data_IF_836357708015
#
_entry.id   IF_836357708015
#
_cell.length_a   1.000
_cell.length_b   1.000
_cell.length_c   1.000
_cell.angle_alpha   90.00
_cell.angle_beta   90.00
_cell.angle_gamma   90.00
#
_symmetry.space_group_name_H-M   'P 1'
#
loop_
_entity.id
_entity.type
_entity.pdbx_description
1 polymer ?
#
# COMPACT_ATOMS: atom_id res chain seq x y z
N UNK A 1 23.48 -22.17 4.24
CA UNK A 1 22.11 -23.17 4.26
C UNK A 1 21.52 -23.26 5.58
N UNK A 2 20.35 -22.42 5.27
CA UNK A 2 19.85 -22.11 6.95
C UNK A 2 18.34 -21.49 6.38
N UNK A 3 17.46 -23.09 5.91
CA UNK A 3 16.35 -22.43 5.90
C UNK A 3 15.10 -21.71 7.64
N UNK A 4 14.94 -21.26 7.55
CA UNK A 4 14.17 -20.50 7.84
C UNK A 4 12.45 -21.24 7.80
N UNK A 5 12.09 -22.32 8.89
CA UNK A 5 10.89 -22.88 8.27
C UNK A 5 10.18 -21.39 8.70
N UNK A 6 8.82 -21.51 7.83
CA UNK A 6 7.77 -20.90 7.87
C UNK A 6 6.70 -21.19 8.86
N UNK A 7 6.39 -20.67 10.15
CA UNK A 7 5.56 -21.04 11.28
C UNK A 7 4.01 -21.74 10.40
N UNK A 8 3.19 -22.59 10.66
CA UNK A 8 2.08 -23.01 10.19
C UNK A 8 1.28 -22.32 10.10
N UNK A 9 0.35 -22.28 8.97
CA UNK A 9 -0.93 -21.38 9.15
C UNK A 9 -1.59 -20.77 10.29
N UNK A 10 -1.69 -22.33 10.99
CA UNK A 10 -2.88 -21.95 11.97
C UNK A 10 -2.19 -20.76 13.56
N UNK A 11 -1.31 -20.48 13.68
CA UNK A 11 -0.57 -19.68 14.68
C UNK A 11 -0.18 -18.04 14.30
N UNK A 12 -0.70 -17.47 13.34
CA UNK A 12 -0.65 -15.98 12.75
C UNK A 12 -2.30 -15.41 13.29
N UNK A 13 -2.48 -14.82 14.49
CA UNK A 13 -3.93 -14.16 14.41
C UNK A 13 -4.37 -13.65 13.57
N UNK A 14 -3.20 -12.38 12.95
CA UNK A 14 -3.57 -11.94 12.30
C UNK A 14 -4.17 -12.35 10.84
N UNK A 15 -3.82 -13.57 10.78
CA UNK A 15 -4.59 -14.38 9.24
C UNK A 15 -5.71 -14.90 9.50
N UNK A 16 -6.35 -15.31 10.57
CA UNK A 16 -7.45 -15.77 11.18
C UNK A 16 -8.83 -14.77 10.26
N UNK A 17 -9.70 -15.66 9.34
CA UNK A 17 -10.78 -15.37 9.13
C UNK A 17 -11.48 -14.11 9.15
N UNK A 18 -11.97 -14.38 10.87
CA UNK A 18 -12.93 -13.80 11.72
C UNK A 18 -11.81 -12.21 12.16
N UNK A 19 -10.62 -12.12 11.98
CA UNK A 19 -9.54 -11.27 12.23
C UNK A 19 -9.90 -10.18 11.27
N UNK A 20 -9.88 -10.90 10.12
CA UNK A 20 -9.75 -10.04 9.03
C UNK A 20 -10.92 -9.33 8.58
N UNK A 21 -11.93 -10.07 8.87
CA UNK A 21 -13.39 -9.39 8.24
C UNK A 21 -13.67 -8.73 9.65
N UNK A 22 -13.27 -8.29 10.92
CA UNK A 22 -13.35 -7.58 11.91
C UNK A 22 -12.67 -6.28 11.23
N UNK A 23 -11.69 -6.38 10.81
CA UNK A 23 -10.74 -5.07 10.70
C UNK A 23 -11.19 -4.51 9.39
N UNK A 24 -11.56 -5.50 8.31
CA UNK A 24 -12.39 -4.56 7.40
C UNK A 24 -13.50 -4.38 7.54
N UNK A 25 -14.45 -4.46 8.44
CA UNK A 25 -15.25 -3.83 8.81
C UNK A 25 -15.19 -2.76 9.49
N UNK A 26 -14.10 -2.61 10.03
CA UNK A 26 -13.31 -1.26 11.17
C UNK A 26 -13.53 -0.39 9.96
N UNK A 27 -13.17 -1.02 8.79
CA UNK A 27 -12.22 0.31 7.63
C UNK A 27 -13.73 0.83 6.51
N UNK A 28 -14.66 -0.04 6.96
CA UNK A 28 -15.84 0.16 6.24
C UNK A 28 -16.50 1.37 7.14
N UNK A 29 -16.43 0.90 8.66
CA UNK A 29 -17.14 2.13 9.20
C UNK A 29 -16.30 3.68 10.07
N UNK A 30 -15.40 3.79 9.00
CA UNK A 30 -14.07 4.54 9.60
C UNK A 30 -14.33 5.81 8.47
N UNK A 31 -14.35 6.39 8.91
CA UNK A 31 -14.35 8.25 7.82
C UNK A 31 -13.20 8.13 6.73
N UNK A 32 -13.24 8.43 5.51
CA UNK A 32 -12.22 8.93 4.93
C UNK A 32 -11.64 10.00 5.76
N UNK A 33 -10.32 10.00 5.77
CA UNK A 33 -9.24 10.86 5.34
C UNK A 33 -9.74 12.63 5.08
N UNK A 34 -10.00 13.69 5.07
CA UNK A 34 -9.84 14.37 4.34
C UNK A 34 -9.22 14.92 3.54
N UNK A 35 -8.97 14.64 2.45
CA UNK A 35 -7.86 14.56 1.57
C UNK A 35 -7.68 16.44 0.95
N UNK A 36 -6.37 16.81 0.71
CA UNK A 36 -5.77 17.48 0.31
C UNK A 36 -6.17 17.75 -1.06
N UNK A 37 -6.06 18.79 -1.57
CA UNK A 37 -6.79 19.04 -2.83
C UNK A 37 -6.00 18.28 -3.53
N UNK A 38 -4.32 18.19 -3.90
CA UNK A 38 -4.02 17.33 -4.81
C UNK A 38 -4.23 16.27 -4.87
N UNK A 39 -4.43 15.68 -3.75
CA UNK A 39 -4.89 14.01 -3.55
C UNK A 39 -5.95 13.94 -4.25
N UNK A 40 -7.26 14.64 -4.01
CA UNK A 40 -8.56 15.15 -4.45
C UNK A 40 -8.18 15.39 -6.10
N UNK A 41 -7.14 15.84 -6.69
CA UNK A 41 -7.10 16.09 -8.02
C UNK A 41 -6.44 14.65 -9.16
N UNK A 42 -5.61 13.98 -8.02
CA UNK A 42 -5.09 12.50 -8.52
C UNK A 42 -6.29 11.45 -8.89
N UNK A 43 -6.95 10.96 -7.40
CA UNK A 43 -7.80 10.19 -7.20
C UNK A 43 -9.00 11.03 -8.78
N UNK A 44 -9.51 12.08 -8.73
CA UNK A 44 -10.00 12.37 -9.88
C UNK A 44 -9.53 11.98 -11.35
N UNK A 45 -8.30 12.03 -11.48
CA UNK A 45 -7.50 11.80 -12.38
C UNK A 45 -7.26 10.34 -12.53
N UNK A 46 -7.35 9.82 -11.67
CA UNK A 46 -7.41 8.03 -11.72
C UNK A 46 -8.78 7.59 -12.10
N UNK A 47 -9.84 8.33 -11.86
CA UNK A 47 -11.36 8.35 -12.38
C UNK A 47 -11.56 8.36 -13.59
N UNK A 48 -10.69 9.59 -14.02
CA UNK A 48 -11.55 9.85 -15.51
C UNK A 48 -10.55 9.13 -16.40
N UNK A 49 -9.39 8.05 -16.08
CA UNK A 49 -7.95 7.61 -16.82
C UNK A 49 -8.94 6.06 -16.82
N UNK A 50 -9.56 5.29 -15.53
CA UNK A 50 -9.83 4.32 -15.48
C UNK A 50 -11.15 4.23 -15.11
N UNK A 51 -12.14 5.06 -15.17
CA UNK A 51 -13.77 4.98 -14.27
C UNK A 51 -13.91 5.07 -13.14
N UNK A 52 -14.96 5.40 -12.54
CA UNK A 52 -15.38 5.49 -11.19
C UNK A 52 -15.57 4.54 -10.72
N UNK A 53 -15.64 3.14 -11.29
CA UNK A 53 -16.11 1.88 -10.54
C UNK A 53 -15.11 1.67 -9.59
N UNK A 54 -14.46 0.82 -8.88
CA UNK A 54 -13.46 0.24 -8.10
C UNK A 54 -13.57 -0.99 -8.65
N UNK A 55 -12.90 -1.78 -9.62
CA UNK A 55 -12.77 -3.14 -10.16
C UNK A 55 -11.57 -3.81 -10.21
N UNK A 56 -11.08 -4.94 -10.03
CA UNK A 56 -9.40 -5.80 -10.32
C UNK A 56 -8.95 -5.11 -11.22
N UNK A 57 -9.61 -4.86 -12.69
CA UNK A 57 -8.34 -4.05 -13.64
C UNK A 57 -7.63 -2.61 -12.94
N UNK A 58 -8.76 -1.77 -12.39
CA UNK A 58 -8.25 -0.36 -11.57
C UNK A 58 -7.49 -0.55 -10.62
N UNK A 59 -7.74 -1.64 -9.81
CA UNK A 59 -6.92 -1.77 -8.35
C UNK A 59 -5.58 -2.31 -9.15
N UNK A 60 -5.50 -3.24 -9.93
CA UNK A 60 -4.18 -3.16 -10.63
C UNK A 60 -3.55 -2.09 -11.09
N UNK A 61 -3.88 -1.11 -12.14
CA UNK A 61 -3.44 0.27 -12.21
C UNK A 61 -3.25 0.61 -10.78
N UNK A 62 -4.01 1.06 -9.97
CA UNK A 62 -3.60 1.21 -8.48
C UNK A 62 -2.45 0.99 -8.29
N UNK A 63 -2.12 -0.33 -7.98
CA UNK A 63 -0.82 -0.98 -7.12
C UNK A 63 0.35 -0.79 -8.54
N UNK A 64 0.14 -0.71 -9.45
CA UNK A 64 1.80 -0.23 -10.17
C UNK A 64 1.66 1.40 -9.88
N UNK A 65 0.85 2.12 -9.46
CA UNK A 65 1.48 3.33 -8.89
C UNK A 65 1.97 3.36 -7.37
N UNK A 66 1.17 2.65 -6.77
CA UNK A 66 1.29 2.41 -5.51
C UNK A 66 3.14 2.35 -4.53
N UNK A 67 3.66 1.40 -5.53
CA UNK A 67 5.43 1.45 -5.54
C UNK A 67 5.98 2.54 -5.95
N UNK A 68 5.30 3.49 -6.71
CA UNK A 68 6.36 4.77 -6.95
C UNK A 68 6.95 5.53 -5.88
N UNK A 69 6.27 6.61 -4.76
CA UNK A 69 6.85 7.34 -3.94
C UNK A 69 7.83 7.14 -3.56
N UNK A 70 7.58 5.04 -2.63
CA UNK A 70 9.03 4.37 -2.26
C UNK A 70 10.34 4.57 -2.79
N UNK A 71 10.00 3.82 -3.98
CA UNK A 71 11.67 4.10 -4.70
C UNK A 71 11.98 5.39 -5.32
N UNK A 72 11.11 6.43 -4.95
CA UNK A 72 11.28 7.57 -5.24
C UNK A 72 12.16 8.22 -4.41
N UNK A 73 11.89 8.14 -2.72
CA UNK A 73 12.32 8.44 -1.67
C UNK A 73 13.28 7.69 -0.93
N UNK A 74 13.04 6.59 -1.65
CA UNK A 74 14.21 5.59 -1.24
C UNK A 74 16.01 6.34 -2.28
N UNK A 75 15.82 6.13 -3.32
CA UNK A 75 17.15 7.16 -3.88
C UNK A 75 17.58 8.27 -3.38
N UNK A 76 16.18 9.14 -3.24
CA UNK A 76 16.40 10.61 -2.21
C UNK A 76 17.34 10.39 -0.99
N UNK A 77 16.93 9.90 -0.47
CA UNK A 77 17.51 9.04 1.07
C UNK A 77 19.10 8.67 1.09
N UNK A 78 19.42 7.37 -0.09
CA UNK A 78 20.29 7.18 -0.09
C UNK A 78 21.37 8.33 -0.88
N UNK A 79 21.10 8.84 -1.68
CA UNK A 79 21.81 10.88 -1.60
C UNK A 79 21.99 11.34 -0.47
N UNK A 80 21.15 11.41 0.62
CA UNK A 80 21.38 12.05 1.96
C UNK A 80 22.13 11.34 2.60
N UNK A 81 22.24 10.09 2.60
CA UNK A 81 23.58 9.30 3.61
C UNK A 81 24.26 9.40 3.06
N UNK A 82 24.90 9.46 1.57
CA UNK A 82 25.97 9.61 1.29
C UNK A 82 26.84 11.42 1.19
N UNK A 83 25.80 12.10 1.26
CA UNK A 83 26.01 13.47 1.63
C UNK A 83 26.11 13.81 3.07
N UNK A 84 25.77 13.12 4.20
CA UNK A 84 25.66 13.40 5.46
C UNK A 84 26.07 12.33 6.52
N UNK A 85 27.38 11.75 5.80
CA UNK A 85 27.60 9.95 6.13
C UNK A 85 28.42 10.38 7.73
N UNK A 86 28.78 11.50 7.93
CA UNK A 86 29.23 12.12 9.27
C UNK A 86 28.28 12.19 10.08
N UNK A 87 26.78 12.52 9.98
CA UNK A 87 26.00 12.92 11.21
C UNK A 87 24.83 11.70 11.03
N UNK A 88 25.65 10.81 12.05
CA UNK A 88 25.02 9.75 12.46
C UNK A 88 23.53 9.44 12.18
N UNK A 89 22.72 10.91 13.08
CA UNK A 89 21.22 11.30 13.15
C UNK A 89 20.60 11.24 11.94
N UNK A 90 21.28 11.75 11.32
CA UNK A 90 21.04 12.28 9.82
C UNK A 90 20.76 10.64 8.81
N UNK A 91 21.78 9.87 8.56
CA UNK A 91 22.32 8.78 8.32
C UNK A 91 20.71 8.10 8.92
N UNK A 92 21.12 7.65 9.98
CA UNK A 92 19.46 6.88 10.59
C UNK A 92 18.40 7.59 10.37
N UNK A 93 18.13 8.28 10.17
CA UNK A 93 16.64 8.87 9.82
C UNK A 93 16.49 8.53 8.63
N UNK A 94 17.31 8.76 7.57
CA UNK A 94 17.63 8.12 6.08
C UNK A 94 17.54 6.73 6.21
N UNK A 95 18.08 5.88 6.65
CA UNK A 95 18.34 3.99 6.79
C UNK A 95 16.47 3.77 7.17
N UNK A 96 15.84 4.56 7.96
CA UNK A 96 14.01 4.12 8.69
C UNK A 96 13.47 4.27 7.53
N UNK A 97 13.82 5.20 6.44
CA UNK A 97 12.87 5.64 5.36
C UNK A 97 13.32 4.74 3.71
N UNK A 98 14.46 4.27 3.97
CA UNK A 98 15.05 3.56 3.23
C UNK A 98 14.18 2.01 3.03
N UNK A 99 14.56 1.49 4.79
CA UNK A 99 13.87 0.31 5.09
C UNK A 99 12.09 0.26 4.85
N UNK A 100 11.58 0.87 5.59
CA UNK A 100 10.42 1.11 5.06
C UNK A 100 10.06 1.24 3.79
N UNK A 101 10.45 2.07 2.83
CA UNK A 101 10.29 2.37 1.76
C UNK A 101 10.87 1.30 0.25
N UNK A 102 11.67 0.12 1.35
CA UNK A 102 11.69 -1.31 0.51
C UNK A 102 10.79 -2.16 0.58
N UNK A 103 10.43 -2.37 2.13
CA UNK A 103 9.49 -3.25 2.58
C UNK A 103 7.72 -2.93 1.94
N UNK A 104 7.55 -1.83 2.17
CA UNK A 104 6.33 -1.04 1.30
C UNK A 104 5.95 -1.14 -0.27
N UNK A 105 7.48 -1.12 -0.78
CA UNK A 105 7.64 -0.95 -2.34
C UNK A 105 7.51 -2.80 -2.64
N UNK A 106 7.97 -3.54 -2.02
CA UNK A 106 8.29 -5.14 -2.31
C UNK A 106 6.41 -5.33 -2.24
N UNK A 107 5.93 -4.75 -0.68
CA UNK A 107 4.41 -5.33 -0.65
C UNK A 107 3.41 -5.33 -1.52
N UNK A 108 3.45 -3.39 -2.22
CA UNK A 108 2.92 -3.47 -3.10
C UNK A 108 3.51 -4.45 -4.51
N UNK A 109 4.18 -4.82 -4.98
CA UNK A 109 4.33 -5.69 -5.98
C UNK A 109 3.75 -7.78 -6.05
N UNK A 110 3.94 -7.93 -4.79
CA UNK A 110 3.06 -8.92 -4.40
C UNK A 110 1.36 -8.76 -4.27
N UNK A 111 0.76 -7.44 -3.64
CA UNK A 111 -0.01 -6.93 -4.61
C UNK A 111 -0.69 -7.18 -5.27
N UNK A 112 -0.20 -5.98 -6.59
CA UNK A 112 0.12 -6.35 -8.07
C UNK A 112 -0.23 -8.03 -8.46
N UNK A 113 0.90 -8.72 -7.91
CA UNK A 113 0.80 -10.26 -8.52
C UNK A 113 -0.12 -10.68 -7.90
N UNK A 114 -0.76 -10.57 -7.00
CA UNK A 114 -1.92 -11.08 -6.47
C UNK A 114 -3.33 -10.66 -6.80
N UNK A 115 -3.02 -9.25 -7.64
CA UNK A 115 -4.21 -8.93 -8.12
C UNK A 115 -4.51 -9.45 -9.95
N UNK A 116 -2.96 -9.64 -10.08
CA UNK A 116 -2.81 -9.83 -11.73
C UNK A 116 -3.68 -12.34 -11.52
N UNK A 117 -3.14 -12.70 -10.53
CA UNK A 117 -3.58 -13.81 -10.60
C UNK A 117 -5.30 -14.29 -10.88
N UNK A 118 -5.75 -12.95 -9.85
CA UNK A 118 -7.22 -13.02 -9.41
C UNK A 118 -7.55 -12.99 -10.86
N UNK A 119 -7.09 -11.83 -11.29
CA UNK A 119 -7.24 -11.43 -13.16
C UNK A 119 -7.57 -12.59 -13.80
N UNK A 120 -6.58 -13.66 -13.80
CA UNK A 120 -5.98 -14.74 -14.54
C UNK A 120 -7.33 -16.02 -14.26
N UNK A 121 -7.33 -16.10 -12.97
CA UNK A 121 -8.13 -17.28 -12.44
C UNK A 121 -9.81 -16.64 -12.98
N UNK A 122 -9.91 -15.46 -12.54
CA UNK A 122 -11.50 -14.90 -13.73
C UNK A 122 -11.93 -14.91 -14.71
N UNK A 123 -11.05 -15.21 -15.28
CA UNK A 123 -10.63 -14.79 -17.18
C UNK A 123 -10.71 -13.43 -17.31
N UNK A 124 -10.26 -12.42 -16.21
CA UNK A 124 -10.50 -10.84 -16.56
C UNK A 124 -9.50 -10.35 -17.51
N UNK A 125 -9.61 -10.08 -18.72
CA UNK A 125 -8.58 -9.51 -19.41
C UNK A 125 -7.88 -7.75 -19.04
N UNK A 126 -7.15 -7.27 -18.97
CA UNK A 126 -6.61 -6.35 -18.94
C UNK A 126 -7.22 -5.10 -19.76
N UNK A 127 -7.42 -4.28 -19.15
CA UNK A 127 -8.29 -2.57 -19.87
C UNK A 127 -7.42 -2.25 -20.77
N UNK A 128 -7.59 -1.11 -21.65
CA UNK A 128 -6.75 -0.65 -22.50
C UNK A 128 -5.93 0.43 -21.86
N UNK A 129 -6.50 1.21 -20.63
CA UNK A 129 -5.37 1.84 -19.33
C UNK A 129 -4.57 0.99 -19.32
N UNK A 130 -4.41 -0.48 -19.27
CA UNK A 130 -3.16 -1.15 -18.57
C UNK A 130 -2.24 -1.58 -19.50
N UNK A 131 -2.26 -0.89 -20.72
CA UNK A 131 -1.36 -1.28 -22.37
C UNK A 131 0.02 -0.61 -21.54
N UNK A 132 1.14 -1.01 -22.14
CA UNK A 132 2.21 -0.33 -21.59
C UNK A 132 2.73 1.58 -21.96
N UNK A 133 2.11 1.72 -23.36
CA UNK A 133 2.21 2.80 -23.49
C UNK A 133 1.02 3.93 -22.48
N UNK A 134 -0.28 3.43 -21.92
CA UNK A 134 -0.53 4.34 -20.71
C UNK A 134 -0.58 4.01 -19.52
N UNK A 135 0.23 2.85 -18.99
CA UNK A 135 0.75 2.37 -18.03
C UNK A 135 1.73 3.40 -17.82
N UNK A 136 2.79 3.41 -18.75
CA UNK A 136 4.00 4.08 -18.86
C UNK A 136 4.18 5.27 -18.06
N UNK A 137 3.13 5.98 -19.53
CA UNK A 137 2.71 7.31 -19.26
C UNK A 137 2.01 7.88 -17.91
N UNK A 138 1.79 7.21 -17.44
CA UNK A 138 0.76 7.12 -15.71
C UNK A 138 1.82 7.31 -14.91
N UNK A 139 2.94 6.14 -14.67
CA UNK A 139 3.64 5.72 -14.09
C UNK A 139 5.44 6.95 -13.92
N UNK A 140 5.39 7.55 -15.29
CA UNK A 140 6.42 8.58 -15.40
C UNK A 140 5.84 9.79 -14.81
N UNK A 141 4.29 10.20 -15.00
CA UNK A 141 3.72 11.27 -14.56
C UNK A 141 3.84 10.80 -13.08
N UNK A 142 3.23 10.43 -12.77
CA UNK A 142 3.35 9.85 -11.21
C UNK A 142 4.48 10.03 -10.63
N UNK A 143 5.77 9.80 -10.75
CA UNK A 143 7.06 9.18 -10.55
C UNK A 143 7.53 10.98 -10.56
N UNK A 144 7.06 11.67 -11.44
CA UNK A 144 7.49 13.24 -12.02
C UNK A 144 6.72 13.48 -10.18
N UNK A 145 5.20 13.98 -10.01
CA UNK A 145 4.95 14.29 -8.78
C UNK A 145 5.27 13.57 -7.90
N UNK A 146 5.92 12.80 -7.52
CA UNK A 146 6.24 12.15 -5.98
C UNK A 146 7.89 12.48 -5.95
N UNK A 147 8.33 12.43 -6.60
CA UNK A 147 9.80 13.68 -6.69
C UNK A 147 9.93 15.19 -6.54
N UNK A 148 8.84 15.69 -7.14
CA UNK A 148 8.53 17.06 -6.88
C UNK A 148 8.51 17.24 -5.29
N UNK A 149 7.34 16.50 -4.82
CA UNK A 149 6.78 16.78 -3.75
C UNK A 149 7.77 16.63 -2.70
N UNK A 150 8.72 15.30 -2.96
CA UNK A 150 9.63 15.26 -1.90
C UNK A 150 11.10 16.04 -2.36
N UNK A 151 11.48 16.67 -3.20
CA UNK A 151 12.07 17.83 -3.20
C UNK A 151 11.56 19.29 -2.35
N UNK A 152 9.74 19.89 -2.57
CA UNK A 152 9.82 20.74 -1.85
C UNK A 152 9.73 20.39 -0.51
N UNK A 153 8.72 19.33 -0.03
CA UNK A 153 8.19 18.56 1.43
C UNK A 153 8.25 17.58 1.61
N UNK A 154 9.32 16.30 2.32
CA UNK A 154 8.88 15.26 2.37
C UNK A 154 7.81 15.27 3.10
N UNK A 155 7.32 15.93 4.42
CA UNK A 155 6.40 15.39 4.67
C UNK A 155 5.06 15.81 4.58
N UNK A 156 4.94 16.37 3.04
CA UNK A 156 3.86 16.53 2.15
C UNK A 156 3.29 14.94 1.73
N UNK A 157 4.95 14.99 1.37
CA UNK A 157 4.85 13.54 -0.15
C UNK A 157 4.79 12.44 0.97
N UNK A 158 4.60 12.27 1.93
CA UNK A 158 4.39 11.68 3.38
C UNK A 158 2.55 11.47 3.10
N UNK A 159 2.48 12.77 3.74
CA UNK A 159 0.85 13.17 3.51
C UNK A 159 0.19 12.65 2.66
N UNK A 160 0.62 12.83 1.28
CA UNK A 160 0.31 12.48 0.42
C UNK A 160 0.07 10.85 -0.13
N UNK A 161 0.59 10.16 0.57
CA UNK A 161 0.70 8.76 0.55
C UNK A 161 0.24 8.29 1.59
N UNK A 162 -0.07 9.00 2.44
CA UNK A 162 -1.13 8.45 3.92
C UNK A 162 -2.42 8.63 3.15
N UNK A 163 -3.17 9.78 2.06
CA UNK A 163 -4.41 9.93 1.84
C UNK A 163 -4.43 9.10 0.01
N UNK A 164 -3.60 8.45 -0.28
CA UNK A 164 -3.74 7.31 -1.50
C UNK A 164 -3.07 6.21 -0.62
N UNK A 165 -3.08 5.53 0.33
CA UNK A 165 -2.89 4.58 1.26
C UNK A 165 -4.52 4.25 1.88
N UNK A 166 -4.98 5.53 2.78
CA UNK A 166 -6.22 5.30 2.90
C UNK A 166 -7.71 5.56 1.78
N UNK A 167 -6.75 5.61 0.84
CA UNK A 167 -7.62 5.11 -0.42
C UNK A 167 -7.90 4.06 -0.91
N UNK A 168 -6.81 3.49 -0.73
CA UNK A 168 -6.93 1.95 -1.42
C UNK A 168 -7.05 1.15 -0.23
N UNK A 169 -7.13 1.41 0.84
CA UNK A 169 -7.44 0.28 1.80
C UNK A 169 -8.88 0.02 1.92
N UNK A 170 -9.87 1.14 1.70
CA UNK A 170 -11.19 1.54 1.69
C UNK A 170 -11.82 0.87 -0.08
N UNK A 171 -10.66 0.87 -0.76
CA UNK A 171 -10.96 0.27 -2.33
C UNK A 171 -10.91 -1.17 -1.85
N UNK A 172 -10.09 -1.68 -0.98
CA UNK A 172 -10.02 -3.18 -1.00
C UNK A 172 -11.30 -3.77 -0.12
N UNK A 173 -11.35 -2.69 1.07
CA UNK A 173 -12.47 -3.19 1.99
C UNK A 173 -13.86 -3.19 1.13
N UNK A 174 -14.04 -2.37 0.11
CA UNK A 174 -14.80 -2.42 -0.64
C UNK A 174 -14.79 -3.49 -1.80
N UNK A 175 -14.03 -4.04 -2.13
CA UNK A 175 -13.64 -4.86 -3.34
C UNK A 175 -14.31 -5.99 -3.08
N UNK A 176 -13.80 -6.69 -1.55
CA UNK A 176 -14.65 -7.66 -0.96
C UNK A 176 -16.45 -7.80 -0.60
N UNK A 177 -16.76 -6.41 -0.32
CA UNK A 177 -18.17 -6.02 -0.53
C UNK A 177 -18.89 -6.34 -1.51
N UNK A 178 -18.84 -5.62 -3.02
CA UNK A 178 -18.98 -5.77 -4.17
C UNK A 178 -18.60 -7.22 -5.01
N UNK A 179 -18.20 -8.51 -4.50
CA UNK A 179 -17.88 -9.68 -5.16
C UNK A 179 -18.37 -10.79 -3.73
N UNK A 180 -18.95 -10.74 -3.26
CA UNK A 180 -19.81 -11.56 -1.97
C UNK A 180 -19.58 -13.49 -2.32
N UNK A 181 -19.06 -13.75 -3.74
CA UNK A 181 -18.68 -14.58 -4.30
C UNK A 181 -17.31 -15.44 -3.70
N UNK A 182 -16.39 -14.39 -3.63
CA UNK A 182 -14.74 -14.26 -2.98
C UNK A 182 -15.04 -14.86 -1.85
N UNK A 183 -16.02 -15.01 -0.58
CA UNK A 183 -16.53 -15.74 0.45
C UNK A 183 -16.23 -17.46 0.97
N UNK A 184 -16.15 -17.92 -0.81
CA UNK A 184 -16.70 -19.33 -0.60
C UNK A 184 -15.81 -19.64 -1.89
N UNK A 185 -14.42 -18.33 -2.18
CA UNK A 185 -13.82 -19.18 -3.50
C UNK A 185 -12.79 -19.51 -2.70
N UNK A 186 -12.14 -20.64 -3.01
CA UNK A 186 -11.13 -21.08 -2.48
C UNK A 186 -9.61 -20.40 -3.00
N UNK A 187 -8.19 -20.35 -2.48
CA UNK A 187 -7.24 -20.19 -3.10
C UNK A 187 -6.19 -20.70 -3.14
N UNK A 188 -6.42 -21.58 -3.98
CA UNK A 188 -5.34 -22.93 -4.49
C UNK A 188 -3.82 -22.43 -5.22
N UNK A 189 -3.20 -20.66 -5.16
CA UNK A 189 -2.33 -20.46 -6.07
C UNK A 189 -1.50 -20.17 -5.33
N UNK A 190 -0.22 -20.86 -5.61
CA UNK A 190 0.87 -21.32 -4.70
C UNK A 190 1.65 -19.50 -4.97
N UNK A 191 1.60 -18.98 -5.54
CA UNK A 191 1.75 -17.01 -5.55
C UNK A 191 1.24 -16.40 -4.38
N UNK A 192 0.20 -16.78 -4.26
CA UNK A 192 -1.04 -16.25 -2.88
C UNK A 192 -0.88 -16.30 -1.96
N UNK A 193 -0.61 -17.64 -1.93
CA UNK A 193 -0.03 -18.48 -0.83
C UNK A 193 1.08 -18.10 -0.21
N UNK A 194 1.86 -17.50 -0.70
CA UNK A 194 3.01 -16.89 -0.37
C UNK A 194 3.14 -15.79 0.16
N UNK A 195 1.83 -14.57 -0.64
CA UNK A 195 1.46 -13.52 0.27
C UNK A 195 0.43 -13.51 1.56
N UNK A 196 -0.01 -14.71 1.60
CA UNK A 196 -0.87 -14.60 2.60
C UNK A 196 -1.98 -15.88 2.58
N UNK A 197 -1.11 -16.90 3.72
CA UNK A 197 -1.71 -18.19 3.97
C UNK A 197 -3.22 -18.25 4.57
N UNK A 198 -3.99 -17.94 3.26
CA UNK A 198 -5.63 -17.68 4.28
C UNK A 198 -6.37 -18.73 3.21
N UNK A 199 -7.49 -19.09 3.31
CA UNK A 199 -8.13 -19.81 2.65
C UNK A 199 -9.37 -19.49 1.43
N UNK A 200 -9.48 -18.43 1.50
CA UNK A 200 -10.54 -17.41 0.57
C UNK A 200 -9.96 -16.07 -0.51
N UNK A 201 -10.05 -16.13 -1.24
CA UNK A 201 -10.08 -14.56 -1.65
C UNK A 201 -10.86 -13.28 -0.78
N UNK A 202 -11.45 -13.37 -0.73
CA UNK A 202 -12.28 -12.48 0.53
C UNK A 202 -11.15 -12.10 1.31
N UNK A 203 -10.81 -13.21 2.02
CA UNK A 203 -9.45 -12.71 2.94
C UNK A 203 -8.15 -12.23 2.70
N UNK A 204 -7.85 -12.73 1.51
CA UNK A 204 -6.62 -12.47 0.66
C UNK A 204 -6.71 -10.75 0.66
N UNK A 205 -7.84 -10.43 0.25
CA UNK A 205 -8.32 -9.10 -0.06
C UNK A 205 -8.63 -7.91 0.72
N UNK A 206 -8.93 -8.37 2.26
CA UNK A 206 -8.86 -8.21 3.65
C UNK A 206 -7.21 -7.83 4.19
N UNK A 207 -6.53 -9.01 3.90
CA UNK A 207 -4.87 -8.74 3.85
C UNK A 207 -4.63 -7.56 3.34
N UNK A 208 -4.72 -7.30 2.16
CA UNK A 208 -4.18 -6.08 1.14
C UNK A 208 -4.42 -4.41 1.79
N UNK A 209 -6.06 -5.23 1.93
CA UNK A 209 -6.64 -3.63 2.74
C UNK A 209 -6.22 -3.27 4.49
N UNK A 210 -5.72 -4.17 4.76
CA UNK A 210 -5.04 -4.47 5.70
C UNK A 210 -3.26 -3.57 5.43
N UNK A 211 -2.70 -4.35 4.89
CA UNK A 211 -1.57 -3.99 4.86
C UNK A 211 -1.47 -2.26 4.14
N UNK A 212 -2.37 -2.07 3.72
CA UNK A 212 -2.36 -0.63 2.83
C UNK A 212 -2.83 0.39 4.48
N UNK A 213 -3.64 -0.03 5.51
CA UNK A 213 -3.60 0.28 6.89
C UNK A 213 -2.38 0.76 7.43
N UNK A 214 -1.33 -0.11 7.20
CA UNK A 214 -0.03 -0.33 7.74
C UNK A 214 0.94 0.93 6.93
N UNK A 215 1.02 0.63 5.81
CA UNK A 215 1.33 1.86 4.84
C UNK A 215 0.91 3.46 5.04
N UNK A 216 -0.37 3.63 5.27
CA UNK A 216 -0.72 4.52 5.61
C UNK A 216 -0.56 4.96 7.09
N UNK A 217 -0.72 4.01 8.42
CA UNK A 217 -0.04 4.61 9.61
C UNK A 217 1.23 5.08 9.48
N UNK A 218 2.30 4.09 8.61
CA UNK A 218 3.54 4.60 8.98
C UNK A 218 3.62 6.03 8.07
N UNK A 219 3.00 6.24 7.09
CA UNK A 219 2.89 7.79 6.20
C UNK A 219 2.77 8.87 7.54
N UNK A 220 1.75 8.17 8.24
CA UNK A 220 1.26 9.54 9.02
C UNK A 220 2.21 10.01 10.02
N UNK A 221 2.93 8.83 10.49
CA UNK A 221 4.15 8.75 11.57
C UNK A 221 5.33 9.44 11.19
N UNK A 222 5.60 9.75 9.66
CA UNK A 222 6.76 10.10 8.74
C UNK A 222 6.17 12.06 8.66
N UNK A 223 4.69 11.61 8.51
CA UNK A 223 4.39 13.27 8.33
C UNK A 223 4.46 14.10 9.72
N UNK A 224 4.15 13.74 10.81
CA UNK A 224 4.21 14.16 11.91
C UNK A 224 2.51 14.01 12.36
N UNK A 225 1.95 13.33 11.84
CA UNK A 225 0.29 13.09 12.15
C UNK A 225 -0.21 11.74 12.84
N UNK A 226 0.42 11.22 14.32
CA UNK A 226 0.48 10.72 15.07
C UNK A 226 -1.38 9.85 15.47
N UNK A 227 -1.79 11.41 15.34
CA UNK A 227 -3.15 11.21 15.63
C UNK A 227 -3.89 11.07 15.03
N UNK A 228 -3.45 10.67 13.58
CA UNK A 228 -4.49 9.72 12.33
C UNK A 228 -3.91 8.39 12.31
N UNK A 229 -3.07 8.13 13.55
CA UNK A 229 -2.84 6.47 13.10
C UNK A 229 -3.99 5.84 13.73
N UNK A 230 -4.07 4.28 12.30
CA UNK A 230 -5.21 3.65 13.36
C UNK A 230 -4.49 2.18 13.64
N UNK A 231 -4.82 2.10 15.11
CA UNK A 231 -4.53 1.28 15.61
C UNK A 231 -5.37 -0.14 15.72
N UNK A 232 -4.14 -1.54 15.32
CA UNK A 232 -5.31 -2.87 15.61
C UNK A 232 -4.53 -3.19 16.35
N UNK A 233 -4.78 -4.88 17.14
CA UNK A 233 -4.47 -5.66 17.64
C UNK A 233 -3.07 -6.44 16.38
N UNK A 234 -2.11 -6.55 17.04
CA UNK A 234 -0.87 -6.91 16.09
C UNK A 234 -0.12 -6.38 14.89
N UNK A 235 -0.47 -5.04 14.70
CA UNK A 235 -0.03 -3.84 14.08
C UNK A 235 1.39 -4.22 13.76
N UNK A 236 2.40 -3.74 12.88
CA UNK A 236 3.89 -3.62 12.46
C UNK A 236 3.91 -2.38 13.40
N UNK A 237 5.47 -2.51 14.49
CA UNK A 237 5.93 -1.49 14.88
C UNK A 237 6.00 0.47 14.03
N UNK A 238 5.24 0.99 14.44
CA UNK A 238 5.08 2.58 13.56
C UNK A 238 6.43 3.12 13.61
N UNK A 239 7.38 3.70 12.24
CA UNK A 239 8.43 3.93 12.24
C UNK A 239 8.15 5.81 13.20
N UNK A 240 9.35 5.55 14.00
CA UNK A 240 10.06 6.59 14.91
C UNK A 240 9.57 8.05 14.42
N UNK A 241 9.20 9.05 14.43
CA UNK A 241 8.66 9.88 13.98
C UNK A 241 10.22 10.87 14.18
N UNK A 242 10.88 11.48 13.60
CA UNK A 242 12.37 12.47 13.89
C UNK A 242 11.90 13.09 15.18
N UNK A 243 12.60 12.84 16.17
CA UNK A 243 12.82 13.44 17.50
C UNK A 243 13.45 14.95 17.02
N UNK A 244 12.59 16.30 16.86
CA UNK A 244 13.15 17.35 16.90
C UNK A 244 12.33 18.03 16.10
N UNK A 245 10.83 17.88 16.12
CA UNK A 245 9.69 19.15 15.69
C UNK A 245 8.96 19.81 17.16
N UNK A 246 9.87 19.98 18.38
CA UNK A 246 9.37 21.37 18.95
C UNK A 246 10.46 22.48 18.62
#
# INVERSE_FOLDING_TARGET
MTQQTHPHADTNPLSTSAFLQREQQATLDTPRYPYSFLAKVFFFGMDVLAGKKDDLPKAKLLEILASIPYRVWEIRHYVKQTRQYRNHGAVARAQDVISWGRDAQDNEYLHLRVIHEKMLADGIRDKWYLSAFVSGAAVLSYAIIARTMAFFSQRRAFLFNAEFENHAEGVYARLVVDNPQWETQPVDNPIVKQYADVDTWADVFRRISLDERDHMNSSFAFCGKAEHIHQYEGMPPIPNPPSHLA
#
